data_IF_183689932174
#
_entry.id   IF_183689932174
#
_cell.length_a   1.000
_cell.length_b   1.000
_cell.length_c   1.000
_cell.angle_alpha   90.00
_cell.angle_beta   90.00
_cell.angle_gamma   90.00
#
_symmetry.space_group_name_H-M   'P 1'
#
loop_
_entity.id
_entity.type
_entity.pdbx_description
1 polymer ?
#
# COMPACT_ATOMS: atom_id res chain seq x y z
N UNK A 1 26.35 32.72 3.38
CA UNK A 1 26.47 31.96 2.34
C UNK A 1 27.46 31.28 2.72
N UNK A 2 28.20 30.59 1.64
CA UNK A 2 29.93 29.99 1.81
C UNK A 2 30.63 30.48 0.92
N UNK A 3 32.09 30.70 1.00
CA UNK A 3 32.55 31.08 -0.72
C UNK A 3 33.79 29.95 -0.43
N UNK A 4 34.10 29.93 -1.64
CA UNK A 4 34.62 28.83 -2.07
C UNK A 4 35.81 29.73 -2.92
N UNK A 5 37.52 29.64 -2.08
CA UNK A 5 38.53 30.42 -2.60
C UNK A 5 39.25 29.73 -4.10
N UNK A 6 39.27 28.30 -3.84
CA UNK A 6 40.30 27.95 -5.50
C UNK A 6 39.20 28.38 -6.82
N UNK A 7 37.33 28.22 -6.41
CA UNK A 7 36.71 28.47 -8.06
C UNK A 7 36.18 29.83 -7.79
N UNK A 8 36.38 30.84 -6.79
CA UNK A 8 36.11 32.41 -6.55
C UNK A 8 34.58 32.34 -6.75
N UNK A 9 33.82 31.72 -6.01
CA UNK A 9 32.30 31.71 -5.99
C UNK A 9 31.83 31.55 -4.82
N UNK A 10 30.45 31.71 -4.54
CA UNK A 10 29.85 31.83 -3.37
C UNK A 10 28.65 30.34 -3.81
N UNK A 11 28.66 29.35 -2.97
CA UNK A 11 27.62 28.52 -2.82
C UNK A 11 26.49 28.54 -1.72
N UNK A 12 25.44 28.42 -2.13
CA UNK A 12 23.99 28.60 -1.47
C UNK A 12 24.00 27.12 -0.54
N UNK A 13 23.27 27.25 0.43
CA UNK A 13 23.10 26.24 1.47
C UNK A 13 24.37 25.94 2.19
N UNK A 14 23.91 24.60 3.25
CA UNK A 14 24.63 23.84 4.43
C UNK A 14 25.70 23.00 3.37
N UNK A 15 26.41 23.04 2.17
CA UNK A 15 27.23 22.08 1.82
C UNK A 15 28.32 22.46 2.61
N UNK A 16 29.75 21.33 3.12
CA UNK A 16 30.65 21.46 3.36
C UNK A 16 32.07 21.44 2.16
N UNK A 17 31.65 21.21 1.12
CA UNK A 17 32.32 21.10 0.09
C UNK A 17 31.83 22.07 -1.15
N UNK A 18 32.69 22.47 -1.93
CA UNK A 18 32.92 22.96 -3.51
C UNK A 18 32.18 21.79 -4.25
N UNK A 19 31.08 21.73 -5.36
CA UNK A 19 30.75 20.76 -6.16
C UNK A 19 31.18 20.89 -7.58
N UNK A 20 32.31 22.03 -7.55
CA UNK A 20 32.89 21.83 -8.46
C UNK A 20 34.61 21.39 -8.66
N UNK A 21 34.78 21.67 -7.47
CA UNK A 21 36.36 20.91 -7.29
C UNK A 21 36.38 20.61 -6.18
N UNK A 22 35.18 20.34 -5.22
CA UNK A 22 35.68 19.90 -4.24
C UNK A 22 36.50 20.55 -2.78
N UNK A 23 36.85 21.40 -2.91
CA UNK A 23 37.67 22.22 -1.82
C UNK A 23 36.61 22.43 -0.49
N UNK A 24 37.53 22.56 0.41
CA UNK A 24 35.84 22.95 1.86
C UNK A 24 35.81 24.28 1.44
N UNK A 25 34.33 24.82 1.87
CA UNK A 25 34.17 26.05 1.99
C UNK A 25 34.36 27.03 3.32
N UNK A 26 34.68 28.14 2.81
CA UNK A 26 34.92 28.89 4.30
C UNK A 26 33.48 29.77 4.68
N UNK A 27 32.70 29.39 5.71
CA UNK A 27 32.07 29.94 6.24
C UNK A 27 32.20 31.39 6.14
N UNK A 28 31.37 32.49 6.12
CA UNK A 28 31.41 33.98 5.94
C UNK A 28 30.36 34.38 6.71
N UNK A 29 30.19 33.37 8.03
CA UNK A 29 28.99 34.11 8.95
C UNK A 29 27.63 34.34 8.87
N UNK A 30 27.44 34.55 7.84
CA UNK A 30 26.07 34.83 7.70
C UNK A 30 25.08 33.79 7.22
N UNK A 31 24.02 33.26 8.79
CA UNK A 31 23.15 32.43 8.34
C UNK A 31 22.29 31.89 6.99
N UNK A 32 22.49 30.95 6.42
CA UNK A 32 21.62 30.95 5.38
C UNK A 32 20.54 29.92 5.14
N UNK A 33 19.41 30.60 5.35
CA UNK A 33 17.94 29.81 5.10
C UNK A 33 18.09 28.82 4.01
N UNK A 34 18.32 26.92 4.20
CA UNK A 34 18.20 26.46 2.77
C UNK A 34 16.80 26.60 2.00
N UNK A 35 17.31 26.58 0.80
CA UNK A 35 16.67 26.86 -0.08
C UNK A 35 15.38 25.84 -0.51
N UNK A 36 15.68 25.02 -0.36
CA UNK A 36 15.25 23.56 -0.33
C UNK A 36 14.26 23.48 1.00
N UNK A 37 12.99 23.25 1.33
CA UNK A 37 12.42 22.90 2.56
C UNK A 37 12.57 20.66 2.68
N UNK A 38 13.47 20.77 3.67
CA UNK A 38 13.64 19.21 3.76
C UNK A 38 12.02 18.93 4.32
N UNK A 39 11.82 17.42 3.58
CA UNK A 39 10.42 17.24 3.73
C UNK A 39 10.22 16.27 4.28
N UNK A 40 9.65 16.44 5.24
CA UNK A 40 9.64 15.35 6.75
C UNK A 40 9.08 14.20 6.09
N UNK A 41 9.57 13.02 6.44
CA UNK A 41 9.31 11.76 6.62
C UNK A 41 7.90 11.27 6.74
N UNK A 42 7.31 10.12 6.92
CA UNK A 42 5.84 10.16 7.56
C UNK A 42 6.43 9.53 8.81
N UNK A 43 7.54 8.95 8.69
CA UNK A 43 7.77 8.16 10.48
C UNK A 43 7.99 9.47 11.10
N UNK A 44 8.64 10.59 10.78
CA UNK A 44 9.03 12.29 11.51
C UNK A 44 8.05 12.57 11.98
N UNK A 45 7.07 12.58 11.03
CA UNK A 45 5.87 13.25 11.34
C UNK A 45 4.94 12.72 12.85
N UNK A 46 4.79 11.05 12.38
CA UNK A 46 4.17 10.51 13.48
C UNK A 46 5.44 9.75 14.31
N UNK A 47 5.90 10.00 14.50
CA UNK A 47 7.20 9.79 15.28
C UNK A 47 6.74 8.85 16.52
N UNK A 48 5.92 9.19 16.95
CA UNK A 48 5.09 8.86 18.25
C UNK A 48 4.33 7.76 18.18
N UNK A 49 3.46 7.49 16.96
CA UNK A 49 2.62 6.69 16.87
C UNK A 49 3.73 5.57 16.76
N UNK A 50 4.53 5.57 15.46
CA UNK A 50 5.57 4.48 15.27
C UNK A 50 6.14 3.68 16.39
N UNK A 51 6.37 4.46 17.42
CA UNK A 51 7.41 4.13 18.34
C UNK A 51 6.34 3.26 19.56
N UNK A 52 5.48 3.78 19.70
CA UNK A 52 4.13 3.18 20.74
C UNK A 52 3.81 1.75 19.79
N UNK A 53 4.03 1.63 18.35
CA UNK A 53 3.33 0.70 18.07
C UNK A 53 4.81 -0.34 17.77
N UNK A 54 5.45 0.41 17.36
CA UNK A 54 6.23 -0.91 18.21
C UNK A 54 6.65 -1.61 19.33
N UNK A 55 6.55 -0.41 20.29
CA UNK A 55 6.64 -0.90 21.92
C UNK A 55 5.32 -2.08 21.79
N UNK A 56 4.48 -1.82 22.00
CA UNK A 56 3.45 -2.89 21.79
C UNK A 56 3.40 -4.20 20.86
N UNK A 57 3.78 -4.00 20.09
CA UNK A 57 4.55 -5.25 18.79
C UNK A 57 5.31 -5.84 19.88
N UNK A 58 6.78 -5.43 20.63
CA UNK A 58 7.29 -5.83 21.07
C UNK A 58 6.84 -6.95 22.62
N UNK A 59 5.58 -6.10 23.05
CA UNK A 59 5.33 -6.38 24.61
C UNK A 59 4.20 -7.37 23.89
N UNK A 60 3.52 -7.37 23.13
CA UNK A 60 2.59 -8.38 22.59
C UNK A 60 3.77 -9.70 22.48
N UNK A 61 4.35 -9.98 21.40
CA UNK A 61 5.48 -10.82 21.07
C UNK A 61 6.08 -11.39 22.21
N UNK A 62 6.96 -10.66 23.04
CA UNK A 62 7.57 -11.27 24.26
C UNK A 62 6.26 -11.70 25.13
N UNK A 63 5.33 -11.12 25.36
CA UNK A 63 4.03 -12.20 26.09
C UNK A 63 3.68 -13.52 26.27
N UNK A 64 3.58 -13.17 24.47
CA UNK A 64 2.83 -14.44 24.04
C UNK A 64 3.81 -15.55 24.04
N UNK A 65 5.07 -14.85 23.59
CA UNK A 65 6.12 -15.71 23.91
C UNK A 65 6.08 -16.44 25.13
N UNK A 66 6.10 -15.89 26.26
CA UNK A 66 6.64 -16.04 27.77
C UNK A 66 5.15 -16.87 27.85
N UNK A 67 4.09 -16.74 27.87
CA UNK A 67 2.83 -17.53 28.03
C UNK A 67 2.71 -19.30 27.55
N UNK A 68 3.37 -18.77 26.14
CA UNK A 68 3.65 -20.23 25.41
C UNK A 68 4.88 -21.57 26.01
N UNK A 69 5.42 -20.68 26.63
CA UNK A 69 6.74 -21.14 27.34
C UNK A 69 6.20 -21.70 28.45
N UNK A 70 5.30 -20.68 29.86
CA UNK A 70 4.97 -21.52 30.74
C UNK A 70 4.18 -22.16 30.17
N UNK A 71 3.11 -22.19 29.49
CA UNK A 71 1.73 -23.81 29.21
C UNK A 71 1.96 -23.91 28.01
N UNK A 72 2.73 -25.38 28.32
CA UNK A 72 4.03 -26.21 27.18
C UNK A 72 2.92 -26.73 26.26
N UNK A 73 1.94 -27.02 27.17
CA UNK A 73 0.40 -28.13 26.73
C UNK A 73 -0.39 -27.48 25.42
N UNK A 74 -0.51 -25.72 25.59
CA UNK A 74 -1.20 -25.38 24.92
C UNK A 74 -1.00 -25.43 23.08
N UNK A 75 0.57 -26.00 22.72
CA UNK A 75 0.82 -26.00 21.61
C UNK A 75 1.53 -25.04 20.94
N UNK A 76 1.80 -24.42 19.91
CA UNK A 76 2.88 -23.19 19.66
C UNK A 76 2.04 -21.96 19.01
N UNK A 77 0.70 -21.81 19.91
CA UNK A 77 0.41 -20.37 20.11
C UNK A 77 0.83 -19.25 19.74
N UNK A 78 1.49 -19.08 20.31
CA UNK A 78 2.63 -17.86 19.90
C UNK A 78 3.22 -17.53 18.54
N UNK A 79 3.22 -18.61 17.92
CA UNK A 79 3.66 -18.39 16.56
C UNK A 79 2.66 -17.71 15.58
N UNK A 80 1.11 -17.90 15.93
CA UNK A 80 0.47 -17.60 15.19
C UNK A 80 -0.12 -15.91 15.33
N UNK A 81 0.45 -15.37 17.18
CA UNK A 81 0.53 -14.11 17.42
C UNK A 81 1.58 -13.55 16.65
N UNK A 82 2.89 -13.86 16.55
CA UNK A 82 4.11 -13.87 15.96
C UNK A 82 3.87 -13.26 13.97
N UNK A 83 3.26 -14.18 14.02
CA UNK A 83 2.73 -14.51 12.25
C UNK A 83 1.65 -13.03 12.22
N UNK A 84 0.42 -12.59 13.09
CA UNK A 84 -0.15 -11.94 12.50
C UNK A 84 0.42 -10.18 13.01
N UNK A 85 1.54 -10.17 13.62
CA UNK A 85 2.60 -9.18 14.37
C UNK A 85 3.00 -8.91 12.77
N UNK A 86 3.80 -9.58 12.19
CA UNK A 86 4.44 -9.32 10.87
C UNK A 86 3.46 -9.05 10.21
N UNK A 87 2.76 -9.72 9.67
CA UNK A 87 1.59 -9.29 8.51
C UNK A 87 1.10 -7.91 8.94
N UNK A 88 0.60 -7.36 10.09
CA UNK A 88 0.44 -6.24 10.58
C UNK A 88 1.72 -4.85 10.14
N UNK A 89 2.75 -5.32 10.30
CA UNK A 89 4.09 -5.02 9.92
C UNK A 89 4.53 -4.70 8.44
N UNK A 90 4.15 -5.51 7.62
CA UNK A 90 4.24 -5.82 6.11
C UNK A 90 2.92 -5.33 5.55
N UNK A 91 1.32 -5.21 6.26
CA UNK A 91 0.90 -4.17 5.99
C UNK A 91 1.02 -2.62 5.65
N UNK A 92 2.02 -1.78 6.87
CA UNK A 92 1.99 -1.08 7.16
C UNK A 92 3.36 -0.32 6.53
N UNK A 93 4.27 -1.00 5.95
CA UNK A 93 5.48 -0.61 5.33
C UNK A 93 4.42 -0.54 3.97
N UNK A 94 3.91 -1.32 3.22
CA UNK A 94 3.87 -1.00 2.07
C UNK A 94 2.19 0.22 2.09
N UNK A 95 1.70 0.43 3.06
CA UNK A 95 0.61 1.49 3.06
C UNK A 95 1.70 2.69 3.03
N UNK A 96 2.89 2.87 3.74
CA UNK A 96 3.76 3.86 3.88
C UNK A 96 4.46 4.36 2.62
N UNK A 97 5.03 3.17 1.65
CA UNK A 97 5.68 3.21 0.69
C UNK A 97 5.19 3.59 -0.29
N UNK A 98 3.73 3.00 -0.72
CA UNK A 98 3.03 3.46 -1.53
C UNK A 98 1.88 4.27 -1.37
N UNK A 99 2.01 5.30 -0.56
CA UNK A 99 1.20 6.33 -0.42
C UNK A 99 0.64 7.47 -1.06
N UNK A 100 1.70 7.42 -2.35
CA UNK A 100 1.53 8.84 -3.16
C UNK A 100 0.56 8.21 -4.53
N UNK A 101 0.43 7.18 -4.57
CA UNK A 101 -0.25 6.19 -5.81
C UNK A 101 -1.49 5.58 -4.77
N UNK A 102 -2.70 6.05 -4.53
CA UNK A 102 -3.60 5.75 -3.81
C UNK A 102 -4.18 4.39 -4.69
N UNK A 103 -4.46 3.82 -5.84
CA UNK A 103 -4.92 3.04 -6.20
C UNK A 103 -4.17 1.95 -6.45
N UNK A 104 -2.72 2.75 -6.49
CA UNK A 104 -1.44 1.45 -6.49
C UNK A 104 -1.37 0.45 -4.82
N UNK A 105 -1.30 1.51 -4.24
CA UNK A 105 -1.36 1.48 -2.41
C UNK A 105 -2.40 0.46 -2.06
N UNK A 106 -3.59 0.68 -2.49
CA UNK A 106 -4.80 -0.35 -2.91
C UNK A 106 -4.71 -1.89 -3.33
N UNK A 107 -4.38 -1.75 -4.58
CA UNK A 107 -3.92 -3.28 -5.16
C UNK A 107 -2.86 -3.42 -4.30
N UNK A 108 -1.94 -2.83 -3.78
CA UNK A 108 -1.00 -4.05 -3.21
C UNK A 108 -1.37 -4.55 -1.80
N UNK A 109 -1.94 -3.75 -0.93
CA UNK A 109 -3.03 -4.22 0.22
C UNK A 109 -3.74 -5.26 -0.04
N UNK A 110 -4.13 -5.48 -1.28
CA UNK A 110 -5.80 -6.38 -1.30
C UNK A 110 -4.44 -7.63 -1.71
N UNK A 111 -3.74 -7.65 -2.83
CA UNK A 111 -2.76 -8.49 -2.92
C UNK A 111 -1.63 -9.44 -2.14
N UNK A 112 -1.27 -8.25 -1.28
CA UNK A 112 -0.81 -9.12 0.22
C UNK A 112 -1.68 -9.99 1.37
N UNK A 113 -2.75 -9.34 1.13
CA UNK A 113 -4.18 -9.82 1.89
C UNK A 113 -4.39 -11.22 1.73
N UNK A 114 -4.84 -11.03 0.33
CA UNK A 114 -4.93 -12.47 -0.25
C UNK A 114 -3.58 -13.75 -0.21
N UNK A 115 -2.44 -12.92 -0.03
CA UNK A 115 -1.50 -13.97 -0.51
C UNK A 115 -1.26 -14.16 1.21
N UNK A 116 -1.82 -13.98 2.46
CA UNK A 116 -1.55 -13.91 3.77
C UNK A 116 -2.65 -14.92 3.92
N UNK A 117 -3.85 -14.31 3.69
CA UNK A 117 -5.02 -15.48 3.85
C UNK A 117 -5.04 -16.88 3.54
N UNK A 118 -4.48 -16.86 2.43
CA UNK A 118 -4.51 -18.50 1.02
C UNK A 118 -3.29 -19.08 2.18
N UNK A 119 -2.01 -18.30 2.71
CA UNK A 119 -1.21 -19.19 3.53
C UNK A 119 -1.70 -19.57 4.52
N UNK A 120 -1.89 -18.87 5.46
CA UNK A 120 -2.80 -19.08 6.44
C UNK A 120 -3.88 -20.45 6.94
N UNK A 121 -4.63 -20.18 5.26
CA UNK A 121 -5.72 -21.15 5.20
C UNK A 121 -4.83 -22.91 4.70
N UNK A 122 -3.79 -22.38 4.21
CA UNK A 122 -2.56 -23.24 4.09
C UNK A 122 -2.03 -24.30 5.03
N UNK A 123 -1.28 -23.35 5.98
CA UNK A 123 -1.13 -23.70 7.41
C UNK A 123 -1.83 -24.17 8.43
N UNK A 124 -2.76 -23.78 8.01
CA UNK A 124 -3.96 -24.44 9.38
C UNK A 124 -4.66 -25.76 8.33
N UNK A 125 -4.84 -26.03 7.21
CA UNK A 125 -5.29 -27.36 7.01
C UNK A 125 -6.19 -27.51 5.58
N UNK A 126 -6.40 -26.06 4.88
CA UNK A 126 -7.07 -25.75 3.92
C UNK A 126 -8.51 -25.84 4.04
N UNK A 127 -9.34 -25.43 4.89
CA UNK A 127 -10.69 -25.09 4.65
C UNK A 127 -11.48 -24.72 3.80
N UNK A 128 -11.05 -23.77 3.13
CA UNK A 128 -11.05 -23.29 2.25
C UNK A 128 -11.93 -21.74 2.31
N UNK A 129 -12.05 -21.35 3.98
CA UNK A 129 -12.63 -19.76 4.09
C UNK A 129 -11.99 -18.60 3.66
N UNK A 130 -10.63 -18.33 3.31
CA UNK A 130 -10.17 -17.72 2.79
C UNK A 130 -10.46 -17.40 0.94
N UNK A 131 -10.76 -18.28 0.27
CA UNK A 131 -11.35 -18.34 -1.01
C UNK A 131 -12.87 -18.39 -0.88
N UNK A 132 -13.86 -18.49 0.11
CA UNK A 132 -15.08 -18.68 0.39
C UNK A 132 -15.40 -17.57 0.74
N UNK A 133 -14.87 -16.82 1.35
CA UNK A 133 -15.60 -15.58 2.23
C UNK A 133 -14.21 -14.35 2.03
N UNK A 134 -13.24 -14.40 2.36
CA UNK A 134 -12.19 -13.08 2.48
C UNK A 134 -11.99 -12.94 1.35
N UNK A 135 -11.46 -13.45 0.16
CA UNK A 135 -11.29 -12.92 -0.99
C UNK A 135 -11.99 -12.33 -1.49
N UNK A 136 -13.38 -12.80 -1.97
CA UNK A 136 -14.76 -11.93 -2.35
C UNK A 136 -14.97 -10.59 -1.59
N UNK A 137 -14.84 -11.00 -0.19
CA UNK A 137 -15.30 -9.89 0.59
C UNK A 137 -14.43 -8.22 0.27
N UNK A 138 -12.87 -8.61 0.46
CA UNK A 138 -11.61 -7.94 0.15
C UNK A 138 -11.71 -6.98 -1.15
N UNK A 139 -12.25 -7.96 -2.17
CA UNK A 139 -12.29 -7.55 -3.30
C UNK A 139 -13.38 -6.79 -3.56
N UNK A 140 -14.59 -6.65 -2.45
CA UNK A 140 -15.78 -6.23 -2.91
C UNK A 140 -15.49 -4.32 -1.70
N UNK A 141 -14.60 -4.73 -0.82
CA UNK A 141 -14.08 -3.26 -0.20
C UNK A 141 -13.15 -2.79 -0.94
N UNK A 142 -12.45 -3.33 -1.59
CA UNK A 142 -11.30 -2.45 -2.27
C UNK A 142 -11.85 -1.94 -3.50
N UNK A 143 -13.12 -2.32 -4.26
CA UNK A 143 -14.25 -1.60 -5.28
C UNK A 143 -14.90 -0.50 -4.84
N UNK A 144 -15.15 -0.84 -3.98
CA UNK A 144 -15.85 0.57 -2.77
C UNK A 144 -15.09 1.37 -2.34
N UNK A 145 -13.92 1.23 -1.49
CA UNK A 145 -13.00 2.36 -1.82
C UNK A 145 -12.22 2.70 -3.04
N UNK A 146 -11.64 2.40 -3.47
CA UNK A 146 -11.87 2.84 -5.04
C UNK A 146 -12.62 4.12 -5.37
N UNK A 147 -14.01 3.57 -5.53
CA UNK A 147 -14.83 4.32 -5.79
C UNK A 147 -15.13 5.76 -4.84
N UNK A 148 -15.01 5.51 -3.60
CA UNK A 148 -15.32 6.80 -2.77
C UNK A 148 -13.79 7.33 -3.04
N UNK A 149 -12.52 6.80 -3.23
CA UNK A 149 -11.45 7.80 -3.64
C UNK A 149 -11.44 8.35 -4.61
N UNK A 150 -12.10 7.88 -6.06
CA UNK A 150 -12.50 8.39 -7.43
C UNK A 150 -13.15 9.77 -6.88
N UNK A 151 -14.20 9.60 -6.04
CA UNK A 151 -14.99 10.47 -6.01
C UNK A 151 -14.43 11.53 -5.10
N UNK A 152 -13.83 10.93 -3.96
CA UNK A 152 -13.49 12.47 -3.20
C UNK A 152 -11.95 12.95 -3.52
N UNK A 153 -11.29 12.22 -4.22
CA UNK A 153 -10.32 12.67 -4.61
C UNK A 153 -10.07 13.56 -6.21
N UNK A 154 -11.89 13.50 -7.13
CA UNK A 154 -11.46 13.81 -8.16
C UNK A 154 -10.71 13.68 -9.32
N UNK A 155 -10.21 12.38 -9.36
CA UNK A 155 -9.10 11.94 -10.36
C UNK A 155 -8.94 12.45 -11.61
N UNK A 156 -8.12 12.89 -12.32
CA UNK A 156 -7.83 12.81 -13.53
C UNK A 156 -8.09 11.59 -14.41
N UNK A 157 -8.99 11.61 -15.35
CA UNK A 157 -9.03 11.00 -16.70
C UNK A 157 -7.75 9.92 -16.78
N UNK A 158 -6.97 9.98 -16.66
CA UNK A 158 -5.69 9.09 -16.95
C UNK A 158 -5.68 7.83 -16.35
N UNK A 159 -6.52 8.50 -15.17
CA UNK A 159 -6.44 6.92 -13.55
C UNK A 159 -7.35 6.26 -14.14
N UNK A 160 -8.86 6.48 -14.85
CA UNK A 160 -9.90 5.70 -14.67
C UNK A 160 -9.70 4.24 -15.50
N UNK A 161 -8.67 4.68 -16.37
CA UNK A 161 -8.04 3.11 -16.61
C UNK A 161 -7.87 2.14 -16.02
N UNK A 162 -6.49 2.51 -15.12
CA UNK A 162 -6.41 1.55 -13.57
C UNK A 162 -7.58 1.34 -12.91
N UNK A 163 -8.54 2.04 -12.96
CA UNK A 163 -9.89 1.79 -11.91
C UNK A 163 -10.10 0.33 -13.01
N UNK A 164 -10.52 0.58 -14.23
CA UNK A 164 -11.40 -0.59 -14.90
C UNK A 164 -10.60 -1.74 -14.59
N UNK A 165 -9.14 -1.63 -15.06
CA UNK A 165 -8.10 -2.64 -15.08
C UNK A 165 -8.41 -3.57 -13.65
N UNK A 166 -8.19 -2.87 -12.80
CA UNK A 166 -8.47 -3.53 -11.17
C UNK A 166 -9.77 -4.09 -10.85
N UNK A 167 -10.90 -3.70 -11.52
CA UNK A 167 -12.12 -4.13 -11.53
C UNK A 167 -12.40 -5.35 -11.86
N UNK A 168 -11.74 -5.13 -13.60
CA UNK A 168 -11.80 -6.32 -14.38
C UNK A 168 -10.99 -7.37 -13.45
N UNK A 169 -9.91 -7.42 -13.06
CA UNK A 169 -8.97 -8.51 -12.11
C UNK A 169 -10.17 -9.11 -10.99
N UNK A 170 -10.18 -7.63 -10.13
CA UNK A 170 -11.04 -8.22 -9.11
C UNK A 170 -12.17 -8.82 -9.34
N UNK A 171 -12.84 -8.95 -10.49
CA UNK A 171 -14.39 -9.52 -10.76
C UNK A 171 -13.96 -11.25 -11.62
N UNK A 172 -12.32 -11.26 -12.38
CA UNK A 172 -11.67 -12.37 -12.71
C UNK A 172 -11.29 -13.46 -11.32
N UNK A 173 -10.77 -12.68 -10.12
CA UNK A 173 -10.24 -13.54 -9.55
C UNK A 173 -11.51 -14.61 -8.61
N UNK A 174 -12.74 -14.15 -8.63
CA UNK A 174 -13.81 -15.30 -7.86
C UNK A 174 -13.95 -15.95 -9.04
N UNK A 175 -14.47 -15.50 -10.46
CA UNK A 175 -14.63 -16.45 -11.52
C UNK A 175 -13.70 -17.69 -11.55
N UNK A 176 -12.66 -17.58 -11.43
CA UNK A 176 -11.39 -18.32 -11.79
C UNK A 176 -11.22 -19.48 -10.41
N UNK A 177 -11.96 -18.58 -9.39
CA UNK A 177 -11.72 -19.82 -8.45
C UNK A 177 -13.08 -20.47 -7.98
N UNK A 178 -13.89 -20.00 -8.92
CA UNK A 178 -14.91 -20.98 -9.33
C UNK A 178 -14.88 -22.04 -10.56
N UNK A 179 -14.72 -21.42 -11.43
CA UNK A 179 -14.25 -22.57 -12.04
C UNK A 179 -13.45 -23.81 -11.60
N UNK A 180 -12.26 -23.42 -10.59
CA UNK A 180 -11.42 -24.62 -10.12
C UNK A 180 -12.29 -25.66 -8.99
N UNK A 181 -13.18 -25.26 -8.78
CA UNK A 181 -14.31 -25.88 -7.81
C UNK A 181 -13.90 -26.10 -6.76
N UNK A 182 -13.06 -24.64 -5.76
CA UNK A 182 -12.45 -24.35 -5.13
C UNK A 182 -13.03 -23.45 -3.52
N UNK A 183 -14.33 -23.23 -4.60
CA UNK A 183 -15.32 -22.17 -3.46
C UNK A 183 -16.38 -22.99 -3.58
N UNK A 184 -16.62 -23.63 -1.59
CA UNK A 184 -17.74 -24.42 -1.53
C UNK A 184 -18.81 -23.58 -1.05
N UNK A 185 -18.85 -22.37 -1.06
CA UNK A 185 -19.95 -20.91 -0.86
C UNK A 185 -19.61 -20.66 -1.96
N UNK A 186 -20.63 -20.54 -3.02
CA UNK A 186 -20.93 -19.45 -4.08
C UNK A 186 -21.06 -17.93 -4.12
N UNK A 187 -22.35 -18.07 -3.02
CA UNK A 187 -23.03 -16.75 -2.95
C UNK A 187 -21.92 -15.32 -2.46
N UNK A 188 -20.70 -15.19 -1.79
CA UNK A 188 -20.04 -13.95 -1.61
C UNK A 188 -19.19 -14.17 -2.74
N UNK A 189 -19.17 -14.89 -3.62
CA UNK A 189 -17.80 -15.15 -5.00
C UNK A 189 -19.09 -14.22 -6.10
N UNK A 190 -20.20 -14.54 -5.90
CA UNK A 190 -21.15 -14.17 -7.48
C UNK A 190 -21.54 -12.46 -6.57
N UNK A 191 -21.50 -12.36 -5.96
CA UNK A 191 -21.77 -10.46 -5.36
C UNK A 191 -20.85 -9.94 -5.31
N UNK A 192 -19.21 -10.88 -5.39
CA UNK A 192 -18.21 -10.13 -5.78
C UNK A 192 -18.26 -9.83 -7.44
N UNK A 193 -18.80 -10.87 -7.87
CA UNK A 193 -18.44 -10.68 -9.55
C UNK A 193 -19.48 -9.89 -10.06
N UNK A 194 -20.67 -10.13 -9.21
CA UNK A 194 -21.88 -8.81 -9.41
C UNK A 194 -21.17 -7.34 -9.54
N UNK A 195 -20.61 -7.30 -8.20
CA UNK A 195 -20.38 -5.91 -8.10
C UNK A 195 -19.09 -5.32 -8.87
N UNK A 196 -18.50 -6.10 -8.65
CA UNK A 196 -17.41 -5.60 -10.24
C UNK A 196 -18.00 -5.48 -11.46
N UNK A 197 -19.09 -6.30 -12.05
CA UNK A 197 -19.71 -5.99 -13.26
C UNK A 197 -20.59 -4.36 -13.23
N UNK A 198 -20.76 -4.25 -12.00
CA UNK A 198 -21.71 -2.75 -11.99
C UNK A 198 -20.64 -1.53 -11.86
N UNK A 199 -19.73 -2.04 -11.21
CA UNK A 199 -18.58 -0.87 -11.01
C UNK A 199 -17.83 -0.57 -12.56
N UNK A 200 -17.85 -1.51 -13.19
CA UNK A 200 -17.38 -1.94 -14.50
C UNK A 200 -18.14 -0.93 -15.66
N UNK A 201 -20.08 -1.10 -15.35
CA UNK A 201 -20.53 -0.23 -16.03
C UNK A 201 -20.39 0.96 -15.78
N UNK A 202 -20.53 1.05 -14.65
CA UNK A 202 -20.55 2.78 -14.07
C UNK A 202 -19.44 3.56 -14.16
N UNK A 203 -18.11 2.94 -14.53
CA UNK A 203 -17.13 3.88 -14.86
C UNK A 203 -17.23 4.14 -16.21
N UNK A 204 -17.43 3.18 -17.66
CA UNK A 204 -17.73 2.98 -19.26
C UNK A 204 -19.08 3.85 -19.55
N UNK A 205 -20.16 4.20 -18.47
CA UNK A 205 -20.82 4.94 -18.68
C UNK A 205 -20.71 6.77 -18.00
N UNK A 206 -20.32 6.87 -17.04
CA UNK A 206 -19.87 8.28 -16.72
C UNK A 206 -18.58 8.18 -17.15
N UNK A 207 -18.03 7.50 -17.50
CA UNK A 207 -16.57 7.92 -17.59
C UNK A 207 -15.91 7.37 -19.29
N UNK A 208 -16.57 6.80 -19.58
CA UNK A 208 -16.08 6.58 -21.13
C UNK A 208 -15.49 7.28 -22.12
N UNK A 209 -16.31 8.54 -22.42
CA UNK A 209 -16.07 9.60 -23.26
C UNK A 209 -14.55 10.36 -22.71
N UNK A 210 -14.23 10.48 -21.59
CA UNK A 210 -13.09 11.35 -21.45
C UNK A 210 -11.96 10.02 -21.37
N UNK A 211 -12.16 8.84 -21.02
CA UNK A 211 -11.18 7.86 -21.40
C UNK A 211 -10.98 7.81 -22.94
N UNK A 212 -11.78 7.70 -23.94
CA UNK A 212 -11.90 7.66 -25.08
C UNK A 212 -10.78 9.46 -25.49
N UNK A 213 -11.01 10.18 -25.29
CA UNK A 213 -10.27 11.13 -25.40
C UNK A 213 -8.48 10.90 -25.08
N UNK A 214 -8.68 10.51 -23.68
CA UNK A 214 -7.67 10.22 -22.90
C UNK A 214 -6.33 9.20 -24.02
N UNK A 215 -7.22 8.13 -24.42
CA UNK A 215 -6.51 6.89 -24.97
C UNK A 215 -6.33 7.65 -26.50
N UNK A 216 -6.94 8.36 -27.18
CA UNK A 216 -6.72 9.65 -28.49
C UNK A 216 -5.64 9.91 -28.34
N UNK A 217 -5.41 10.68 -26.99
CA UNK A 217 -4.51 11.29 -26.65
C UNK A 217 -2.89 10.90 -26.64
N UNK A 218 -2.81 9.44 -25.89
CA UNK A 218 -1.49 8.94 -25.95
C UNK A 218 -1.58 7.80 -26.60
N UNK A 219 -2.38 7.63 -27.79
CA UNK A 219 -2.27 6.57 -28.94
C UNK A 219 -1.53 7.38 -30.32
N UNK A 220 -1.84 9.07 -30.35
CA UNK A 220 -1.25 9.76 -31.49
C UNK A 220 -1.48 9.58 -32.39
N UNK A 221 -3.16 9.25 -32.49
CA UNK A 221 -3.80 9.47 -33.82
C UNK A 221 -4.85 10.65 -33.65
#
# INVERSE_FOLDING_TARGET
MKYCEQCKLTVTGQRSRCPLCQSVLRDEGEPYEEVFPVIPTVYNRFQFFFKLLIFASAVLGIVSVVINLLLPQSGVWSLFVLGGIGCLWVFLFIAVRKRNNIPKNILWQVAVAILFCLLWDLFTGWHGWSVDYVVPSICVAAMAALAVTAKVFRLVVGDFLFYLLISVLFGILPVISILLGWVQVLYPSLICVGCSLVSLAAVLIFQGENMKREWRRRMHL
#
